data_IF_757911564796
#
_entry.id   IF_757911564796
#
_cell.length_a   1.000
_cell.length_b   1.000
_cell.length_c   1.000
_cell.angle_alpha   90.00
_cell.angle_beta   90.00
_cell.angle_gamma   90.00
#
_symmetry.space_group_name_H-M   'P 1'
#
loop_
_entity.id
_entity.type
_entity.pdbx_description
1 polymer ?
#
# COMPACT_ATOMS: atom_id res chain seq x y z
N UNK A 1 4.21 26.54 53.96
CA UNK A 1 3.29 27.04 53.23
C UNK A 1 3.94 26.59 51.69
N UNK A 2 3.41 25.92 50.97
CA UNK A 2 3.03 25.17 50.25
C UNK A 2 3.00 25.72 48.44
N UNK A 3 3.68 26.71 47.76
CA UNK A 3 3.24 27.25 47.00
C UNK A 3 3.20 26.09 45.70
N UNK A 4 1.52 25.74 45.08
CA UNK A 4 1.32 25.15 43.93
C UNK A 4 0.88 25.87 43.04
N UNK A 5 2.31 26.18 42.30
CA UNK A 5 2.42 26.93 40.80
C UNK A 5 1.80 25.90 39.90
N UNK A 6 0.72 26.27 39.18
CA UNK A 6 0.18 25.88 38.26
C UNK A 6 0.76 26.11 36.90
N UNK A 7 1.81 25.18 36.46
CA UNK A 7 3.10 24.99 34.74
C UNK A 7 2.30 25.98 33.71
N UNK A 8 0.71 25.24 33.86
CA UNK A 8 -0.14 25.12 32.44
C UNK A 8 -0.68 26.96 32.46
N UNK A 9 -0.89 27.40 33.34
CA UNK A 9 -1.98 28.96 33.51
C UNK A 9 -0.72 29.92 32.86
N UNK A 10 0.62 29.65 33.67
CA UNK A 10 1.38 30.35 33.45
C UNK A 10 2.38 30.35 31.82
N UNK A 11 2.18 29.01 31.59
CA UNK A 11 2.52 29.02 30.17
C UNK A 11 1.37 29.09 28.77
N UNK A 12 0.59 28.96 29.57
CA UNK A 12 -0.83 29.96 28.40
C UNK A 12 -0.47 31.18 28.62
N UNK A 13 -0.68 32.06 29.48
CA UNK A 13 -0.05 33.51 29.58
C UNK A 13 0.98 34.17 28.62
N UNK A 14 2.23 33.02 28.84
CA UNK A 14 3.74 33.38 28.31
C UNK A 14 3.63 33.78 27.22
N UNK A 15 2.54 31.93 26.40
CA UNK A 15 2.68 31.84 24.68
C UNK A 15 1.71 32.45 24.33
N UNK A 16 0.52 33.15 24.81
CA UNK A 16 -0.53 33.44 24.07
C UNK A 16 -2.07 32.78 23.52
N UNK A 17 -1.57 31.46 24.42
CA UNK A 17 -2.56 30.50 24.33
C UNK A 17 -3.74 30.60 25.28
N UNK A 18 -5.21 30.80 24.99
CA UNK A 18 -6.30 30.71 25.63
C UNK A 18 -6.07 28.93 26.59
N UNK A 19 -6.15 28.77 27.37
CA UNK A 19 -6.58 27.92 28.56
C UNK A 19 -7.47 27.29 27.83
N UNK A 20 -7.70 26.37 27.16
CA UNK A 20 -8.50 25.50 26.50
C UNK A 20 -9.82 25.63 27.06
N UNK A 21 -10.74 26.17 27.47
CA UNK A 21 -12.41 26.73 27.81
C UNK A 21 -13.11 24.85 27.42
N UNK A 22 -13.17 23.87 28.31
CA UNK A 22 -13.96 23.15 28.06
C UNK A 22 -14.96 23.35 27.54
N UNK A 23 -15.43 23.36 26.05
CA UNK A 23 -17.21 23.49 26.14
C UNK A 23 -17.52 22.26 25.84
N UNK A 24 -18.75 22.49 27.27
CA UNK A 24 -19.35 21.68 27.80
C UNK A 24 -20.27 21.58 26.38
N UNK A 25 -20.45 20.28 25.26
CA UNK A 25 -21.18 20.31 24.43
C UNK A 25 -22.97 20.71 24.71
N UNK A 26 -23.95 21.00 24.39
CA UNK A 26 -25.63 21.45 24.65
C UNK A 26 -25.26 19.46 24.43
N UNK A 27 -26.47 19.22 25.54
CA UNK A 27 -26.83 17.69 25.31
C UNK A 27 -27.41 17.93 23.55
N UNK A 28 -27.07 17.09 23.24
CA UNK A 28 -27.77 16.09 21.76
C UNK A 28 -28.89 15.96 22.19
N UNK A 29 -30.41 16.60 21.35
CA UNK A 29 -31.45 15.98 21.28
C UNK A 29 -31.40 14.56 21.16
N UNK A 30 -32.06 13.71 21.83
CA UNK A 30 -32.48 12.41 21.48
C UNK A 30 -32.49 11.81 20.29
N UNK A 31 -31.87 11.03 19.71
CA UNK A 31 -32.18 10.75 18.73
C UNK A 31 -32.89 10.11 17.89
N UNK A 32 -33.88 11.24 16.85
CA UNK A 32 -35.01 10.23 16.39
C UNK A 32 -34.34 9.44 15.34
N UNK A 33 -34.85 7.89 15.43
CA UNK A 33 -35.10 7.13 14.68
C UNK A 33 -33.51 6.56 13.72
N UNK A 34 -33.62 5.55 12.97
CA UNK A 34 -32.65 4.97 11.85
C UNK A 34 -32.50 6.21 10.68
N UNK A 35 -31.55 7.28 11.08
CA UNK A 35 -31.09 7.99 9.62
C UNK A 35 -31.09 7.00 8.39
N UNK A 36 -31.88 6.80 7.42
CA UNK A 36 -32.08 6.08 6.20
C UNK A 36 -30.23 6.96 5.26
N UNK A 37 -29.46 5.88 5.54
CA UNK A 37 -28.26 5.56 4.31
C UNK A 37 -28.13 6.97 3.25
N UNK A 38 -27.48 7.99 4.50
CA UNK A 38 -26.58 8.89 3.56
C UNK A 38 -25.36 8.46 3.28
N UNK A 39 -24.95 7.64 3.63
CA UNK A 39 -23.07 7.00 3.63
C UNK A 39 -23.46 5.53 3.15
N UNK A 40 -23.47 4.73 1.89
CA UNK A 40 -24.00 3.58 2.42
C UNK A 40 -23.14 2.59 3.30
N UNK A 41 -23.35 1.79 3.84
CA UNK A 41 -22.80 1.08 4.86
C UNK A 41 -21.63 0.34 3.86
N UNK A 42 -20.61 0.11 4.52
CA UNK A 42 -19.07 -0.02 3.99
C UNK A 42 -19.82 -1.51 3.49
N UNK A 43 -19.28 -1.61 2.35
CA UNK A 43 -19.47 -2.63 1.38
C UNK A 43 -18.21 -3.49 2.02
N UNK A 44 -18.37 -4.96 1.76
CA UNK A 44 -17.02 -5.78 1.66
C UNK A 44 -16.30 -5.16 0.73
N UNK A 45 -14.98 -5.56 0.96
CA UNK A 45 -13.47 -4.36 0.00
C UNK A 45 -13.98 -5.76 -1.14
N UNK A 46 -14.42 -6.62 -1.70
CA UNK A 46 -14.96 -7.66 -2.89
C UNK A 46 -16.10 -7.55 -3.41
N UNK A 47 -17.39 -6.84 -2.65
CA UNK A 47 -18.37 -6.08 -3.48
C UNK A 47 -18.58 -6.16 -4.77
N UNK A 48 -18.80 -6.56 -5.41
CA UNK A 48 -19.03 -6.64 -7.10
C UNK A 48 -20.24 -5.89 -7.45
N UNK A 49 -21.04 -4.82 -7.02
CA UNK A 49 -22.38 -4.11 -7.55
C UNK A 49 -21.93 -3.23 -8.61
N UNK A 50 -22.79 -4.01 -9.70
CA UNK A 50 -22.81 -3.80 -11.30
C UNK A 50 -23.85 -2.39 -11.10
N UNK A 51 -22.76 -1.40 -11.09
CA UNK A 51 -23.13 0.19 -11.48
C UNK A 51 -22.90 0.41 -12.67
N UNK A 52 -23.49 1.29 -14.05
CA UNK A 52 -23.38 1.54 -15.43
C UNK A 52 -22.53 3.52 -15.11
N UNK A 53 -22.23 3.70 -13.71
CA UNK A 53 -21.06 4.89 -13.58
C UNK A 53 -20.45 4.26 -12.43
N UNK A 54 -20.02 3.12 -12.38
CA UNK A 54 -18.79 3.37 -11.27
C UNK A 54 -19.18 3.19 -9.96
N UNK A 55 -19.59 2.12 -9.07
CA UNK A 55 -19.50 2.14 -7.98
C UNK A 55 -18.17 2.68 -7.21
N UNK A 56 -18.12 3.08 -5.67
CA UNK A 56 -16.97 2.97 -5.24
C UNK A 56 -16.06 2.28 -4.90
N UNK A 57 -15.05 1.83 -5.57
CA UNK A 57 -14.26 0.01 -5.34
C UNK A 57 -13.23 0.88 -4.63
N UNK A 58 -13.43 -0.16 -3.17
CA UNK A 58 -12.91 -0.36 -1.71
C UNK A 58 -11.23 -1.63 -2.12
N UNK A 59 -10.19 -1.12 -2.98
CA UNK A 59 -9.39 -2.24 -3.13
C UNK A 59 -8.77 -2.67 -1.85
N UNK A 60 -8.31 -3.75 -1.80
CA UNK A 60 -7.80 -4.45 -0.58
C UNK A 60 -6.86 -4.71 -0.96
N UNK A 61 -5.02 -4.32 -0.78
CA UNK A 61 -3.77 -5.05 -0.36
C UNK A 61 -3.77 -5.58 0.63
N UNK A 62 -2.75 -6.74 0.37
CA UNK A 62 -2.23 -7.54 1.20
C UNK A 62 -1.10 -7.80 0.72
N UNK A 63 0.24 -7.91 1.86
CA UNK A 63 1.46 -8.05 1.65
C UNK A 63 1.63 -9.67 2.44
N UNK A 64 1.66 -10.36 2.12
CA UNK A 64 1.80 -11.58 2.55
C UNK A 64 3.13 -11.96 3.91
N UNK A 65 2.96 -12.31 5.23
CA UNK A 65 4.04 -11.91 5.94
C UNK A 65 5.06 -12.90 5.57
N UNK A 66 6.48 -12.53 5.50
CA UNK A 66 7.59 -12.96 5.27
C UNK A 66 8.26 -12.93 6.43
N UNK A 67 9.60 -14.08 6.15
CA UNK A 67 10.08 -13.86 7.77
C UNK A 67 11.30 -12.84 8.08
N UNK A 68 10.43 -12.41 8.92
CA UNK A 68 11.37 -10.77 9.42
C UNK A 68 10.07 -9.88 9.75
N UNK A 69 8.82 -9.73 9.18
CA UNK A 69 7.80 -8.64 9.75
C UNK A 69 6.34 -9.18 9.46
N UNK A 70 5.46 -9.22 9.87
CA UNK A 70 3.55 -9.30 9.81
C UNK A 70 2.98 -8.93 8.79
N UNK A 71 2.27 -9.73 8.57
CA UNK A 71 0.96 -9.36 7.77
C UNK A 71 0.51 -7.78 7.82
N UNK A 72 0.48 -7.16 6.85
CA UNK A 72 -0.05 -5.76 6.50
C UNK A 72 -0.97 -6.23 5.55
N UNK A 73 -2.35 -5.55 5.87
CA UNK A 73 -3.40 -5.04 4.93
C UNK A 73 -3.44 -3.50 5.21
N UNK A 74 -3.40 -3.50 3.36
CA UNK A 74 -3.99 -1.44 3.03
C UNK A 74 -5.37 -1.48 3.22
N UNK A 75 -5.94 -0.97 3.92
CA UNK A 75 -7.78 -0.56 3.54
C UNK A 75 -7.56 0.44 2.37
N UNK A 76 -8.13 0.34 1.06
CA UNK A 76 -8.52 1.49 0.17
C UNK A 76 -7.54 1.80 -0.51
N UNK A 77 -6.09 1.28 -0.73
CA UNK A 77 -5.22 1.61 -1.16
C UNK A 77 -5.64 1.96 -3.15
N UNK A 78 -4.85 3.01 -3.38
CA UNK A 78 -5.17 3.81 -5.01
C UNK A 78 -4.01 2.84 -5.23
N UNK A 79 -4.21 1.93 -6.41
CA UNK A 79 -3.42 1.32 -7.33
C UNK A 79 -3.20 1.51 -8.65
N UNK A 80 -2.02 2.39 -8.67
CA UNK A 80 -1.91 2.17 -10.37
C UNK A 80 -0.31 1.47 -10.72
N UNK A 81 -1.30 0.78 -11.66
CA UNK A 81 0.26 0.09 -12.51
C UNK A 81 0.07 0.48 -14.03
N UNK A 82 1.87 0.34 -14.06
CA UNK A 82 2.32 0.72 -15.72
C UNK A 82 3.30 -0.26 -15.83
N UNK A 83 3.40 -0.44 -17.40
CA UNK A 83 4.38 -1.81 -18.07
C UNK A 83 4.85 -0.99 -19.51
N UNK A 84 6.09 -0.96 -19.43
CA UNK A 84 6.61 -0.13 -20.42
C UNK A 84 7.43 -1.83 -21.52
N UNK A 85 7.11 -1.35 -22.50
CA UNK A 85 7.20 -2.61 -23.62
C UNK A 85 8.81 -1.76 -23.95
N UNK A 86 9.74 -2.69 -24.28
CA UNK A 86 10.94 -2.61 -24.64
C UNK A 86 10.64 -2.77 -25.99
N UNK A 87 10.46 -2.04 -27.24
CA UNK A 87 11.15 -1.88 -28.34
C UNK A 87 11.77 -1.25 -29.14
N UNK A 88 12.43 -1.62 -30.18
CA UNK A 88 13.64 -1.17 -30.92
C UNK A 88 13.20 -1.05 -31.91
N UNK A 89 13.85 0.45 -32.71
CA UNK A 89 12.75 1.05 -34.04
C UNK A 89 13.95 1.27 -34.63
N UNK A 90 13.89 0.39 -35.90
CA UNK A 90 14.92 0.96 -37.14
C UNK A 90 14.52 1.41 -38.38
N UNK A 91 15.12 2.62 -38.03
CA UNK A 91 14.52 3.88 -39.75
C UNK A 91 15.27 2.31 -41.10
N UNK A 92 14.82 2.35 -41.93
CA UNK A 92 15.27 1.79 -43.30
C UNK A 92 15.36 3.17 -44.56
N UNK A 93 16.45 3.38 -45.13
CA UNK A 93 16.59 3.77 -45.75
C UNK A 93 16.07 3.34 -47.12
N UNK A 94 15.72 4.49 -47.72
CA UNK A 94 14.72 4.59 -49.39
C UNK A 94 13.28 3.86 -49.18
N UNK A 95 12.54 3.74 -47.63
CA UNK A 95 11.05 3.28 -47.27
C UNK A 95 10.54 4.14 -46.23
N UNK A 96 9.43 4.64 -46.64
CA UNK A 96 8.56 5.10 -45.55
C UNK A 96 7.85 4.46 -44.70
N UNK A 97 9.35 3.83 -43.41
CA UNK A 97 8.27 2.93 -42.55
C UNK A 97 9.74 2.27 -41.73
N UNK A 98 9.47 2.17 -40.20
CA UNK A 98 10.81 1.46 -39.72
C UNK A 98 10.43 0.24 -39.44
N UNK A 99 11.29 -0.83 -39.03
CA UNK A 99 11.10 -2.59 -38.64
C UNK A 99 11.16 -2.12 -37.18
N UNK A 100 9.65 -2.75 -36.58
CA UNK A 100 10.09 -2.49 -34.79
C UNK A 100 10.17 -3.82 -34.30
N UNK A 101 11.35 -3.90 -33.41
CA UNK A 101 11.60 -5.23 -32.93
C UNK A 101 11.49 -5.42 -31.73
N UNK A 102 10.42 -6.84 -30.92
CA UNK A 102 10.32 -6.73 -29.53
C UNK A 102 11.30 -7.56 -28.93
N UNK A 103 11.57 -6.30 -27.94
CA UNK A 103 12.73 -7.34 -27.34
C UNK A 103 12.09 -8.02 -25.98
N UNK A 104 11.43 -6.89 -25.23
CA UNK A 104 10.38 -7.37 -23.75
C UNK A 104 9.33 -6.93 -23.86
N UNK A 105 8.58 -7.31 -22.77
CA UNK A 105 7.76 -6.79 -21.73
C UNK A 105 7.42 -5.87 -20.91
N UNK A 106 8.99 -5.66 -20.53
CA UNK A 106 9.64 -4.70 -19.32
C UNK A 106 9.02 -5.26 -18.18
N UNK A 107 9.12 -4.79 -16.70
CA UNK A 107 8.87 -5.27 -15.16
C UNK A 107 7.10 -4.07 -15.58
N UNK A 108 6.28 -4.64 -14.39
CA UNK A 108 5.57 -3.64 -14.27
C UNK A 108 5.75 -2.87 -13.17
N UNK A 109 5.43 -1.32 -13.41
CA UNK A 109 5.87 -0.46 -12.50
C UNK A 109 4.54 -0.63 -11.64
N UNK A 110 4.49 -0.49 -10.50
CA UNK A 110 3.41 -0.53 -9.66
C UNK A 110 3.45 1.15 -8.28
N UNK A 111 2.49 1.82 -8.14
CA UNK A 111 2.64 2.72 -7.65
C UNK A 111 1.54 2.34 -6.42
N UNK A 112 1.37 2.46 -4.94
CA UNK A 112 0.80 2.44 -4.53
C UNK A 112 0.64 3.49 -3.55
N UNK A 113 -0.65 4.62 -3.00
CA UNK A 113 -0.89 5.54 -2.42
C UNK A 113 -2.10 5.01 -1.51
N UNK A 114 -1.88 6.08 -0.41
CA UNK A 114 -3.14 5.60 0.22
C UNK A 114 -2.82 6.35 2.17
N UNK A 115 -3.71 5.89 2.55
CA UNK A 115 -3.64 7.01 3.64
C UNK A 115 -4.09 5.79 5.36
N UNK A 116 -2.52 5.75 5.99
CA UNK A 116 -2.97 4.99 7.21
C UNK A 116 -3.68 5.76 8.46
N UNK A 117 -4.51 5.08 8.86
CA UNK A 117 -5.46 5.89 10.11
C UNK A 117 -5.55 4.78 10.97
N UNK A 118 -5.13 5.32 12.07
CA UNK A 118 -5.60 4.77 13.55
C UNK A 118 -6.73 3.96 13.67
N UNK A 119 -6.86 2.74 13.81
CA UNK A 119 -8.19 2.04 14.38
C UNK A 119 -9.07 2.96 15.05
N UNK A 120 -10.10 3.21 15.02
CA UNK A 120 -10.94 3.80 16.77
C UNK A 120 -10.94 2.59 17.55
N UNK A 121 -10.27 2.17 18.09
CA UNK A 121 -9.95 1.33 19.40
C UNK A 121 -12.12 2.09 19.89
N UNK A 122 -12.75 1.08 20.24
CA UNK A 122 -14.43 1.46 20.39
C UNK A 122 -14.81 2.35 19.84
N UNK A 123 -14.79 2.41 18.36
CA UNK A 123 -15.64 3.49 17.85
C UNK A 123 -15.77 4.85 17.64
N UNK A 124 -14.59 5.41 18.67
CA UNK A 124 -14.01 6.83 19.39
C UNK A 124 -12.82 7.38 18.11
N UNK A 125 -13.10 8.41 17.61
CA UNK A 125 -12.01 9.44 16.66
C UNK A 125 -11.03 8.92 17.52
N UNK A 126 -9.89 8.16 16.23
CA UNK A 126 -8.69 8.22 17.17
C UNK A 126 -8.27 9.28 16.93
N UNK A 127 -7.31 9.97 17.94
CA UNK A 127 -6.87 11.20 17.89
C UNK A 127 -5.26 11.28 18.10
N UNK A 128 -4.90 10.06 17.91
CA UNK A 128 -3.39 9.87 17.85
C UNK A 128 -2.83 9.42 16.61
N UNK A 129 -1.54 9.75 16.22
CA UNK A 129 -0.92 9.20 14.53
C UNK A 129 -0.80 7.63 15.33
N UNK A 130 -0.98 6.90 13.84
CA UNK A 130 -0.87 5.72 13.37
C UNK A 130 1.12 5.09 13.67
N UNK A 131 0.94 5.25 14.95
CA UNK A 131 2.75 4.87 14.77
C UNK A 131 2.54 3.36 14.73
N UNK A 132 1.84 2.33 15.02
CA UNK A 132 2.00 0.79 15.11
C UNK A 132 1.93 0.93 13.51
N UNK A 133 0.63 1.27 12.85
CA UNK A 133 0.74 1.08 11.36
C UNK A 133 1.76 1.65 11.15
N UNK A 134 2.03 2.34 10.93
CA UNK A 134 3.71 3.29 10.29
C UNK A 134 4.85 2.29 10.68
N UNK A 135 5.20 1.73 11.59
CA UNK A 135 6.45 1.01 12.00
C UNK A 135 5.95 -0.55 11.15
N UNK A 136 4.92 -0.83 11.36
CA UNK A 136 4.65 -2.03 10.37
C UNK A 136 4.87 -2.27 8.74
N UNK A 137 4.64 -0.81 8.09
CA UNK A 137 4.61 -0.70 6.89
C UNK A 137 5.84 -0.12 6.93
N UNK A 138 6.84 0.15 7.37
CA UNK A 138 8.46 0.71 7.57
C UNK A 138 8.82 -0.63 8.16
N UNK A 139 8.48 -1.71 8.35
CA UNK A 139 9.20 -2.74 8.42
C UNK A 139 9.16 -3.93 7.20
N UNK A 140 8.24 -3.52 6.50
CA UNK A 140 8.22 -4.26 5.02
C UNK A 140 8.66 -3.63 4.11
N UNK A 141 8.84 -2.25 4.25
CA UNK A 141 9.72 -1.17 2.70
C UNK A 141 11.28 -1.40 3.56
N UNK A 142 11.42 -2.17 5.12
CA UNK A 142 12.73 -2.11 4.95
C UNK A 142 13.41 -3.69 4.49
N UNK A 143 12.20 -4.82 3.98
CA UNK A 143 12.37 -6.48 3.93
C UNK A 143 13.38 -5.77 2.30
N UNK A 144 14.48 -6.44 2.45
CA UNK A 144 15.35 -6.73 1.20
C UNK A 144 14.93 -7.47 0.56
N UNK A 145 13.82 -8.08 0.18
CA UNK A 145 13.39 -9.64 -0.07
C UNK A 145 12.23 -9.30 -1.05
N UNK A 146 11.87 -9.36 -2.55
CA UNK A 146 10.54 -9.61 -3.13
C UNK A 146 9.15 -10.02 -1.98
N UNK A 147 8.20 -9.17 -2.06
CA UNK A 147 7.04 -9.40 -1.28
C UNK A 147 6.15 -9.92 -1.71
N UNK A 148 5.34 -10.94 -1.49
CA UNK A 148 4.47 -11.41 -2.14
C UNK A 148 2.96 -10.40 -1.65
N UNK A 149 2.57 -10.21 -2.52
CA UNK A 149 1.31 -9.28 -2.94
C UNK A 149 0.09 -9.91 -3.07
N UNK A 150 -1.03 -10.07 -2.22
CA UNK A 150 -2.22 -10.46 -2.85
C UNK A 150 -3.22 -9.05 -3.01
N UNK A 151 -3.83 -8.94 -4.00
CA UNK A 151 -5.07 -7.76 -4.70
C UNK A 151 -6.23 -8.31 -6.18
N UNK A 152 -6.85 -7.88 -6.09
CA UNK A 152 -7.27 -8.42 -7.23
C UNK A 152 -6.95 -7.52 -8.10
N UNK A 153 -6.30 -6.46 -8.61
CA UNK A 153 -5.86 -6.14 -9.94
C UNK A 153 -4.63 -6.80 -10.23
N UNK A 154 -3.67 -7.20 -9.44
CA UNK A 154 -2.63 -7.98 -8.92
C UNK A 154 -3.02 -9.44 -9.62
N UNK A 155 -4.04 -10.59 -8.75
CA UNK A 155 -4.24 -11.27 -9.63
C UNK A 155 -4.36 -11.40 -11.08
N UNK A 156 -5.62 -10.47 -11.72
CA UNK A 156 -6.00 -10.45 -12.74
C UNK A 156 -4.50 -10.05 -13.42
N UNK A 157 -3.46 -9.29 -13.35
CA UNK A 157 -2.42 -8.78 -14.17
C UNK A 157 -1.13 -10.14 -13.99
N UNK A 158 -1.18 -11.12 -13.26
CA UNK A 158 -0.72 -12.14 -12.93
C UNK A 158 0.60 -12.47 -11.93
N UNK A 159 0.56 -10.69 -11.42
CA UNK A 159 1.52 -9.97 -10.38
C UNK A 159 1.62 -10.71 -9.38
N UNK A 160 2.75 -11.78 -8.49
CA UNK A 160 2.47 -12.10 -7.65
C UNK A 160 3.72 -11.84 -6.54
N UNK A 161 4.75 -11.12 -6.90
CA UNK A 161 5.98 -10.48 -5.96
C UNK A 161 5.95 -9.44 -6.24
N UNK A 162 6.27 -8.13 -5.59
CA UNK A 162 6.57 -6.75 -5.31
C UNK A 162 8.44 -6.55 -4.96
N UNK A 163 8.83 -5.80 -5.25
CA UNK A 163 10.17 -4.86 -4.46
C UNK A 163 9.89 -3.79 -4.77
N UNK A 164 10.01 -3.41 -3.44
CA UNK A 164 9.63 -1.70 -3.52
C UNK A 164 10.88 -0.80 -3.41
N UNK A 165 11.26 -0.27 -4.69
CA UNK A 165 12.02 0.59 -5.28
C UNK A 165 12.26 1.69 -4.26
N UNK A 166 11.15 2.55 -3.73
CA UNK A 166 10.97 3.57 -2.83
C UNK A 166 10.00 3.97 -2.30
N UNK A 167 10.02 4.88 -1.46
CA UNK A 167 8.63 5.29 -0.73
C UNK A 167 8.51 6.93 -0.05
N UNK A 168 7.41 7.36 -0.09
CA UNK A 168 7.33 8.83 0.38
C UNK A 168 6.35 8.83 1.50
N UNK A 169 6.73 9.28 2.04
CA UNK A 169 5.65 10.05 3.55
C UNK A 169 5.13 11.54 3.64
N UNK A 170 4.08 11.92 2.50
CA UNK A 170 2.99 13.30 2.36
C UNK A 170 2.28 13.55 3.49
N UNK A 171 2.43 14.59 3.51
CA UNK A 171 2.04 15.52 4.59
C UNK A 171 0.96 15.99 4.53
N UNK A 172 -0.14 15.19 5.30
CA UNK A 172 -1.70 16.10 5.25
C UNK A 172 -2.06 17.14 6.13
N UNK A 173 -2.14 18.30 5.62
CA UNK A 173 -2.72 19.38 6.35
C UNK A 173 -4.09 19.40 7.21
N UNK A 174 -3.89 19.53 8.82
CA UNK A 174 -5.14 19.51 9.51
C UNK A 174 -5.34 18.29 9.96
N UNK A 175 -4.76 16.90 9.75
CA UNK A 175 -4.63 15.89 10.57
C UNK A 175 -3.77 15.63 11.32
N UNK A 176 -3.75 15.10 12.92
CA UNK A 176 -2.57 14.46 13.47
C UNK A 176 -2.74 13.15 13.52
N UNK A 177 -3.88 12.38 13.10
CA UNK A 177 -4.15 10.90 13.25
C UNK A 177 -3.97 9.97 11.91
N UNK A 178 -3.64 10.89 10.64
CA UNK A 178 -3.61 9.84 9.20
C UNK A 178 -1.87 10.35 8.79
N UNK A 179 -1.99 9.50 8.23
CA UNK A 179 -0.49 9.49 7.84
C UNK A 179 -0.98 8.98 6.21
N UNK A 180 -0.07 10.00 5.12
CA UNK A 180 -0.16 9.58 3.68
C UNK A 180 1.02 8.46 3.63
N UNK A 181 0.87 7.86 2.38
CA UNK A 181 1.92 7.28 2.06
C UNK A 181 1.81 6.83 0.50
N UNK A 182 3.25 7.05 0.16
CA UNK A 182 2.92 6.80 -1.54
C UNK A 182 4.40 5.84 -1.71
N UNK A 183 4.07 4.23 -2.10
CA UNK A 183 5.06 3.27 -2.55
C UNK A 183 5.48 3.46 -3.89
N UNK A 184 6.72 3.17 -4.52
CA UNK A 184 6.85 2.68 -5.60
C UNK A 184 7.48 1.97 -5.53
N UNK A 185 7.05 0.46 -6.62
CA UNK A 185 7.33 -1.09 -6.57
C UNK A 185 7.55 -1.48 -7.78
N UNK A 186 8.16 -2.75 -8.01
CA UNK A 186 8.35 -3.13 -9.41
C UNK A 186 8.03 -4.89 -9.04
N UNK A 187 7.31 -5.16 -9.93
CA UNK A 187 7.02 -6.45 -10.01
C UNK A 187 8.25 -7.29 -10.27
N UNK A 188 8.53 -8.84 -9.53
CA UNK A 188 9.56 -9.47 -10.12
C UNK A 188 8.55 -10.85 -10.02
N UNK A 189 9.34 -11.56 -10.79
CA UNK A 189 8.40 -12.88 -11.24
C UNK A 189 10.02 -14.37 -11.22
N UNK A 190 10.11 -14.62 -9.89
CA UNK A 190 10.75 -15.95 -9.39
C UNK A 190 10.75 -16.99 -10.76
N UNK A 191 12.30 -16.72 -11.04
CA UNK A 191 13.08 -17.39 -11.72
C UNK A 191 13.22 -18.77 -11.62
N UNK A 192 12.38 -19.71 -12.22
CA UNK A 192 12.64 -21.13 -12.17
C UNK A 192 13.89 -21.66 -12.81
N UNK A 193 15.04 -21.93 -11.97
CA UNK A 193 16.46 -22.11 -12.36
C UNK A 193 16.01 -23.52 -12.90
N UNK A 194 15.86 -23.65 -14.10
CA UNK A 194 15.55 -25.31 -14.66
C UNK A 194 17.33 -25.82 -14.36
N UNK A 195 17.65 -26.37 -14.00
CA UNK A 195 18.87 -26.96 -13.78
C UNK A 195 18.84 -28.31 -14.69
N UNK A 196 19.03 -28.09 -15.79
CA UNK A 196 19.20 -29.44 -17.09
C UNK A 196 20.30 -29.90 -16.40
N UNK A 197 19.32 -30.82 -15.83
CA UNK A 197 20.35 -32.15 -15.49
C UNK A 197 20.71 -33.15 -16.66
N UNK A 198 22.22 -32.65 -16.69
CA UNK A 198 22.88 -33.49 -18.11
C UNK A 198 22.48 -34.48 -17.64
N UNK A 199 22.04 -35.62 -18.45
CA UNK A 199 21.52 -36.88 -18.63
C UNK A 199 22.84 -37.76 -18.48
N UNK A 200 23.35 -38.44 -17.45
CA UNK A 200 24.71 -39.26 -16.69
C UNK A 200 24.70 -40.21 -17.86
N UNK A 201 25.77 -39.76 -19.29
CA UNK A 201 25.92 -41.00 -20.01
C UNK A 201 27.49 -41.57 -19.01
N UNK A 202 26.28 -43.04 -18.91
CA UNK A 202 27.22 -43.56 -18.17
C UNK A 202 27.91 -44.92 -19.33
N UNK A 203 29.55 -44.15 -19.11
CA UNK A 203 30.68 -44.94 -19.95
C UNK A 203 30.74 -46.20 -19.13
N UNK A 204 29.84 -46.93 -19.35
CA UNK A 204 30.45 -48.47 -19.25
C UNK A 204 31.99 -48.64 -20.07
N UNK A 205 32.90 -48.68 -18.56
CA UNK A 205 34.31 -49.36 -19.60
C UNK A 205 34.21 -50.95 -19.13
N UNK A 206 33.76 -51.29 -20.18
CA UNK A 206 34.22 -53.36 -20.05
C UNK A 206 35.70 -53.48 -19.86
N UNK A 207 36.19 -53.76 -18.96
CA UNK A 207 37.15 -54.21 -19.10
C UNK A 207 37.84 -55.89 -20.06
N UNK A 208 38.00 -55.44 -21.01
CA UNK A 208 38.93 -56.73 -21.92
C UNK A 208 40.03 -57.39 -21.06
N UNK A 209 39.77 -58.55 -20.92
CA UNK A 209 40.61 -59.35 -20.58
C UNK A 209 42.15 -59.12 -19.75
#
# INVERSE_FOLDING_TARGET
>A
MQYNINLRALAAEAFGYAPLIRYELPEEPEKEGPSTELYGTPLPPDFEGTGLLGLPVFARVEFLAAAGWAQVVLNDPIVEISRDKLIVTTEIQGRDGSVKEFISNGDYAVTIKGVLASDPTDGRYARRYPTREVQALQAVINAKEAIPVTGRLFKLLGIRNLVIKGHSWPALPGFTNLQAYELRCLSDEPIELQTASLPALGFAFSPTT
#
